data_IF_934282005848
#
_entry.id   IF_934282005848
#
_cell.length_a   1.000
_cell.length_b   1.000
_cell.length_c   1.000
_cell.angle_alpha   90.00
_cell.angle_beta   90.00
_cell.angle_gamma   90.00
#
_symmetry.space_group_name_H-M   'P 1'
#
loop_
_entity.id
_entity.type
_entity.pdbx_description
1 polymer ?
#
# COMPACT_ATOMS: atom_id res chain seq x y z
N UNK A 1 7.37 17.88 -17.52
CA UNK A 1 6.65 17.22 -18.86
C UNK A 1 6.17 16.51 -17.60
N UNK A 2 4.18 16.23 -17.99
CA UNK A 2 3.73 15.09 -17.35
C UNK A 2 4.17 13.63 -17.68
N UNK A 3 3.85 12.83 -16.67
CA UNK A 3 4.49 11.35 -16.72
C UNK A 3 2.78 10.79 -17.68
N UNK A 4 3.69 9.82 -18.78
CA UNK A 4 2.78 9.42 -19.89
C UNK A 4 2.22 8.31 -19.16
N UNK A 5 2.97 7.20 -18.71
CA UNK A 5 2.83 6.10 -17.80
C UNK A 5 3.17 5.48 -16.50
N UNK A 6 3.79 6.26 -15.82
CA UNK A 6 3.90 5.90 -14.38
C UNK A 6 2.50 7.11 -13.95
N UNK A 7 2.17 6.32 -12.80
CA UNK A 7 0.96 6.74 -11.88
C UNK A 7 1.75 7.31 -10.56
N UNK A 8 0.52 7.20 -9.63
CA UNK A 8 1.74 7.44 -8.03
C UNK A 8 2.18 5.80 -7.64
N UNK A 9 2.01 4.97 -8.40
CA UNK A 9 2.14 3.61 -7.88
C UNK A 9 2.55 2.81 -8.75
N UNK A 10 3.71 2.89 -9.73
CA UNK A 10 4.17 2.47 -11.03
C UNK A 10 2.97 2.76 -12.21
N UNK A 11 3.55 1.83 -12.85
CA UNK A 11 2.40 1.32 -14.13
C UNK A 11 1.06 0.94 -13.82
N UNK A 12 0.21 1.05 -14.34
CA UNK A 12 -1.31 0.47 -13.98
C UNK A 12 -1.78 0.14 -15.31
N UNK A 13 -3.13 -0.78 -15.37
CA UNK A 13 -3.52 -1.08 -16.56
C UNK A 13 -4.54 -2.24 -16.39
N UNK A 14 -4.90 -2.42 -17.23
CA UNK A 14 -5.49 -3.67 -18.02
C UNK A 14 -4.88 -4.39 -19.03
N UNK A 15 -4.74 -6.13 -18.24
CA UNK A 15 -3.81 -6.85 -19.16
C UNK A 15 -4.46 -6.61 -20.85
N UNK A 16 -3.19 -6.55 -21.57
CA UNK A 16 -3.34 -6.65 -23.06
C UNK A 16 -4.07 -5.54 -23.46
N UNK A 17 -4.33 -4.30 -22.63
CA UNK A 17 -4.89 -3.03 -22.70
C UNK A 17 -3.66 -1.71 -22.98
N UNK A 18 -3.63 -1.82 -21.31
CA UNK A 18 -2.23 -0.55 -21.72
C UNK A 18 -0.96 -1.50 -21.19
N UNK A 19 -0.96 -2.47 -20.33
CA UNK A 19 0.21 -2.97 -20.14
C UNK A 19 -0.01 -4.62 -21.17
N UNK A 20 0.92 -4.22 -21.74
CA UNK A 20 0.62 -4.87 -22.94
C UNK A 20 2.46 -5.66 -22.69
N UNK A 21 2.43 -7.34 -23.91
CA UNK A 21 4.23 -7.66 -23.63
C UNK A 21 5.45 -6.74 -24.13
N UNK A 22 4.88 -5.68 -24.73
CA UNK A 22 6.08 -5.23 -25.58
C UNK A 22 6.27 -4.00 -24.99
N UNK A 23 5.22 -3.44 -24.04
CA UNK A 23 5.37 -2.23 -22.93
C UNK A 23 6.14 -2.96 -21.99
N UNK A 24 5.99 -3.79 -21.30
CA UNK A 24 6.73 -4.72 -20.15
C UNK A 24 8.07 -5.22 -20.82
N UNK A 25 8.09 -5.30 -22.30
CA UNK A 25 9.81 -6.07 -22.46
C UNK A 25 10.44 -4.49 -22.55
N UNK A 26 10.02 -3.30 -22.97
CA UNK A 26 10.12 -1.93 -23.36
C UNK A 26 10.64 -1.55 -21.98
N UNK A 27 9.71 -1.53 -20.70
CA UNK A 27 10.62 -1.26 -19.36
C UNK A 27 11.43 -2.14 -18.79
N UNK A 28 11.39 -2.95 -19.19
CA UNK A 28 12.44 -4.02 -18.51
C UNK A 28 13.83 -3.36 -19.34
N UNK A 29 13.85 -3.31 -20.79
CA UNK A 29 15.09 -2.34 -21.45
C UNK A 29 15.40 -0.97 -21.08
N UNK A 30 15.10 -0.34 -20.80
CA UNK A 30 14.79 1.26 -20.04
C UNK A 30 15.34 1.31 -18.57
N UNK A 31 14.51 0.48 -18.30
CA UNK A 31 14.75 0.38 -16.33
C UNK A 31 16.47 -0.06 -16.23
N UNK A 32 16.48 -1.14 -16.83
CA UNK A 32 17.68 -1.92 -17.24
C UNK A 32 19.12 -1.00 -17.83
N UNK A 33 19.03 -0.01 -18.90
CA UNK A 33 19.97 0.89 -19.08
C UNK A 33 19.93 2.14 -17.87
N UNK A 34 19.04 2.87 -17.30
CA UNK A 34 18.88 3.70 -16.22
C UNK A 34 19.62 3.04 -15.41
N UNK A 35 19.97 1.81 -15.11
CA UNK A 35 20.85 1.08 -13.72
C UNK A 35 22.15 0.64 -13.51
N UNK A 36 22.32 0.38 -14.67
CA UNK A 36 23.81 -0.03 -15.45
C UNK A 36 24.60 1.13 -15.15
N UNK A 37 24.73 1.15 -13.93
CA UNK A 37 26.23 1.90 -13.13
C UNK A 37 26.72 1.67 -12.53
N UNK A 38 28.66 1.95 -13.15
CA UNK A 38 29.64 0.74 -12.19
C UNK A 38 29.66 -0.12 -13.62
N UNK A 39 31.18 -0.89 -13.25
CA UNK A 39 31.78 -1.73 -13.70
C UNK A 39 31.11 -2.78 -13.17
N UNK A 40 30.25 -3.24 -12.43
CA UNK A 40 30.05 -4.93 -12.03
C UNK A 40 29.19 -5.42 -12.58
N UNK A 41 28.52 -6.41 -12.39
CA UNK A 41 27.55 -7.51 -13.42
C UNK A 41 25.71 -7.02 -12.50
N UNK A 42 25.11 -5.92 -13.21
CA UNK A 42 24.04 -5.78 -12.22
C UNK A 42 23.22 -6.35 -12.46
N UNK A 43 22.55 -6.35 -11.39
CA UNK A 43 21.14 -7.76 -11.39
C UNK A 43 19.79 -6.74 -11.11
N UNK A 44 18.72 -7.54 -11.30
CA UNK A 44 17.29 -7.11 -10.81
C UNK A 44 16.56 -8.20 -10.14
N UNK A 45 15.79 -8.40 -9.48
CA UNK A 45 14.99 -9.03 -8.59
C UNK A 45 14.07 -9.17 -8.91
N UNK A 46 12.71 -9.86 -9.29
CA UNK A 46 11.52 -9.67 -10.28
C UNK A 46 10.29 -10.64 -9.20
N UNK A 47 9.63 -9.55 -8.62
CA UNK A 47 8.50 -11.07 -7.79
C UNK A 47 6.58 -10.60 -8.92
N UNK A 48 6.35 -11.05 -8.21
CA UNK A 48 4.75 -11.07 -8.72
C UNK A 48 3.68 -11.08 -7.59
N UNK A 49 2.42 -11.06 -8.02
CA UNK A 49 1.28 -11.50 -7.35
C UNK A 49 0.70 -12.93 -8.14
N UNK A 50 -0.15 -13.48 -7.77
CA UNK A 50 -1.20 -14.44 -8.22
C UNK A 50 -1.94 -14.11 -9.54
N UNK A 51 -2.22 -13.10 -10.19
CA UNK A 51 -2.92 -13.22 -11.45
C UNK A 51 -2.25 -13.97 -12.60
N UNK A 52 -3.10 -14.07 -13.24
CA UNK A 52 -2.80 -15.20 -14.52
C UNK A 52 -1.62 -14.25 -15.67
N UNK A 53 -2.10 -12.86 -15.77
CA UNK A 53 -1.09 -11.77 -16.62
C UNK A 53 0.15 -11.82 -16.17
N UNK A 54 0.20 -11.74 -15.17
CA UNK A 54 2.25 -12.02 -13.88
C UNK A 54 2.75 -12.96 -15.30
N UNK A 55 2.73 -13.60 -15.56
CA UNK A 55 3.50 -14.91 -16.47
C UNK A 55 3.62 -14.35 -17.26
N UNK A 56 2.91 -13.64 -18.42
CA UNK A 56 3.41 -12.70 -19.39
C UNK A 56 4.34 -11.70 -19.78
N UNK A 57 3.89 -10.62 -18.57
CA UNK A 57 4.49 -9.70 -17.72
C UNK A 57 5.98 -10.07 -17.68
N UNK A 58 6.45 -10.82 -16.48
CA UNK A 58 7.15 -11.77 -16.19
C UNK A 58 8.23 -12.25 -17.38
N UNK A 59 7.52 -12.75 -18.29
CA UNK A 59 8.80 -13.29 -19.75
C UNK A 59 8.67 -12.15 -20.28
N UNK A 60 8.26 -11.18 -20.19
CA UNK A 60 8.67 -10.00 -21.16
C UNK A 60 9.77 -9.21 -20.57
N UNK A 61 9.22 -8.96 -19.33
CA UNK A 61 10.42 -8.02 -18.59
C UNK A 61 12.00 -9.13 -19.15
N UNK A 62 11.72 -9.73 -18.01
CA UNK A 62 13.25 -10.68 -18.39
C UNK A 62 13.72 -11.02 -19.24
N UNK A 63 13.11 -11.02 -21.11
CA UNK A 63 13.30 -10.84 -21.84
C UNK A 63 14.21 -9.06 -22.23
N UNK A 64 13.23 -8.26 -22.00
CA UNK A 64 14.07 -6.59 -21.60
C UNK A 64 15.05 -6.41 -20.65
N UNK A 65 15.12 -7.06 -19.79
CA UNK A 65 16.43 -6.81 -18.91
C UNK A 65 17.75 -7.57 -19.30
N UNK A 66 17.41 -9.07 -19.89
CA UNK A 66 18.75 -9.67 -20.13
C UNK A 66 18.76 -9.26 -21.90
N UNK A 67 18.47 -8.34 -22.19
CA UNK A 67 18.45 -7.95 -23.48
C UNK A 67 19.76 -6.89 -23.71
N UNK A 68 19.55 -5.94 -22.34
CA UNK A 68 20.59 -4.84 -22.26
C UNK A 68 21.71 -5.40 -21.52
N UNK A 69 22.09 -7.10 -21.05
CA UNK A 69 22.90 -7.43 -20.10
C UNK A 69 22.61 -7.64 -18.54
N UNK A 70 21.63 -7.10 -18.15
CA UNK A 70 21.13 -7.36 -16.72
C UNK A 70 21.06 -8.64 -16.39
N UNK A 71 21.65 -9.16 -15.13
CA UNK A 71 20.85 -10.29 -14.95
C UNK A 71 19.75 -10.41 -13.58
N UNK A 72 18.65 -11.48 -14.40
CA UNK A 72 17.59 -11.00 -13.75
C UNK A 72 17.39 -12.30 -12.49
N UNK A 73 16.83 -12.23 -11.59
CA UNK A 73 16.60 -12.89 -10.41
C UNK A 73 14.98 -12.88 -9.86
N UNK A 74 14.31 -14.50 -10.83
CA UNK A 74 13.23 -14.72 -10.36
C UNK A 74 12.49 -14.61 -8.93
N UNK A 75 11.82 -14.53 -8.41
CA UNK A 75 11.05 -14.75 -6.89
C UNK A 75 10.17 -15.62 -6.82
N UNK A 76 9.08 -15.52 -7.75
CA UNK A 76 7.72 -15.94 -7.78
C UNK A 76 6.97 -15.29 -7.14
N UNK A 77 5.87 -15.82 -6.99
CA UNK A 77 4.97 -15.16 -5.99
C UNK A 77 5.20 -14.61 -4.51
N UNK A 78 5.60 -13.40 -4.34
CA UNK A 78 5.98 -12.47 -2.84
C UNK A 78 5.48 -11.43 -2.83
N UNK A 79 5.38 -10.93 -1.52
CA UNK A 79 4.67 -9.82 -0.90
C UNK A 79 5.54 -8.66 -1.72
N UNK A 80 4.76 -6.95 -1.46
CA UNK A 80 5.51 -6.67 -2.25
C UNK A 80 6.86 -5.44 -1.06
N UNK A 81 6.12 -5.58 -0.07
CA UNK A 81 7.42 -5.24 0.67
C UNK A 81 8.60 -6.28 0.88
N UNK A 82 8.34 -7.62 0.26
CA UNK A 82 9.09 -8.41 0.30
C UNK A 82 10.52 -8.57 -0.70
N UNK A 83 9.84 -7.48 -1.83
CA UNK A 83 10.52 -7.69 -3.11
C UNK A 83 11.54 -6.32 -2.57
N UNK A 84 11.19 -5.31 -1.98
CA UNK A 84 11.78 -4.05 -1.89
C UNK A 84 13.09 -4.49 -0.51
N UNK A 85 12.33 -5.30 -0.07
CA UNK A 85 13.60 -6.24 1.46
C UNK A 85 14.65 -7.28 0.41
N UNK A 86 14.50 -7.95 -0.84
CA UNK A 86 15.06 -8.77 -0.91
C UNK A 86 15.96 -8.13 -2.26
N UNK A 87 15.69 -6.58 -2.66
CA UNK A 87 16.45 -6.04 -3.27
C UNK A 87 17.71 -5.23 -2.68
N UNK A 88 17.24 -5.19 -1.50
CA UNK A 88 18.47 -4.49 -0.42
C UNK A 88 19.41 -5.74 -0.19
N UNK A 89 18.72 -6.82 0.24
CA UNK A 89 19.55 -7.57 1.02
C UNK A 89 20.28 -8.64 -0.31
N UNK A 90 19.99 -8.37 -1.35
CA UNK A 90 20.46 -9.52 -2.23
C UNK A 90 21.54 -8.84 -3.44
N UNK A 91 21.36 -7.25 -2.38
CA UNK A 91 22.65 -5.94 -3.30
C UNK A 91 22.11 -6.63 -4.98
N UNK A 92 20.86 -6.27 -5.49
CA UNK A 92 20.28 -6.05 -6.33
C UNK A 92 20.46 -4.66 -7.08
N UNK A 93 20.27 -4.02 -7.92
CA UNK A 93 21.07 -2.39 -8.81
C UNK A 93 18.63 -2.73 -8.90
N UNK A 94 18.07 -3.31 -9.43
CA UNK A 94 16.99 -3.10 -9.49
C UNK A 94 15.86 -3.90 -8.70
N UNK A 95 14.18 -3.86 -8.37
CA UNK A 95 13.63 -4.44 -8.05
C UNK A 95 12.33 -3.94 -8.29
N UNK A 96 11.53 -5.21 -9.27
CA UNK A 96 10.51 -5.20 -9.67
C UNK A 96 9.46 -6.17 -9.21
N UNK A 97 8.33 -5.75 -8.77
CA UNK A 97 6.93 -6.12 -8.20
C UNK A 97 5.84 -5.77 -9.55
N UNK A 98 5.39 -7.25 -9.55
CA UNK A 98 4.28 -7.18 -11.24
C UNK A 98 3.09 -7.66 -10.31
N UNK A 99 2.29 -6.35 -9.86
CA UNK A 99 1.13 -6.27 -9.25
C UNK A 99 0.11 -4.95 -9.85
N UNK A 100 -0.98 -5.00 -9.54
CA UNK A 100 -2.11 -4.55 -9.17
C UNK A 100 -2.53 -4.10 -7.99
N UNK A 101 -1.79 -4.48 -6.71
CA UNK A 101 -2.33 -4.50 -5.09
C UNK A 101 -3.85 -4.93 -5.40
N UNK A 102 -4.67 -3.95 -4.85
CA UNK A 102 -5.97 -4.82 -4.46
C UNK A 102 -7.18 -4.50 -5.69
N UNK A 103 -6.52 -4.32 -7.00
CA UNK A 103 -7.20 -4.36 -8.14
C UNK A 103 -7.88 -6.45 -8.73
N UNK A 104 -9.02 -6.32 -9.07
CA UNK A 104 -9.22 -7.29 -10.00
C UNK A 104 -8.33 -8.18 -10.95
N UNK A 105 -8.35 -9.63 -10.86
CA UNK A 105 -7.24 -9.90 -11.92
C UNK A 105 -6.93 -9.22 -12.91
N UNK A 106 -7.74 -8.68 -14.07
CA UNK A 106 -7.91 -8.29 -14.94
C UNK A 106 -7.19 -7.39 -15.21
N UNK A 107 -6.52 -6.30 -13.71
CA UNK A 107 -5.74 -4.98 -14.18
C UNK A 107 -4.34 -5.91 -13.87
N UNK A 108 -2.94 -5.64 -13.99
CA UNK A 108 -1.99 -5.28 -13.36
C UNK A 108 -0.86 -4.11 -13.86
N UNK A 109 0.07 -4.46 -12.86
CA UNK A 109 1.33 -3.20 -12.82
C UNK A 109 2.53 -3.50 -12.79
N UNK A 110 3.69 -2.67 -12.68
CA UNK A 110 4.63 -2.60 -12.72
C UNK A 110 5.05 -1.69 -11.86
N UNK A 111 5.67 -1.74 -10.21
CA UNK A 111 6.44 -0.97 -9.62
C UNK A 111 7.69 -1.59 -9.40
N UNK A 112 8.61 -0.25 -9.54
CA UNK A 112 10.29 -0.42 -9.63
C UNK A 112 10.54 -0.12 -7.85
N UNK A 113 11.90 -0.87 -7.74
CA UNK A 113 12.51 -0.36 -6.23
C UNK A 113 13.85 -0.08 -6.64
N UNK A 114 14.50 0.79 -6.07
CA UNK A 114 16.12 1.33 -6.64
C UNK A 114 16.83 0.26 -5.51
N UNK A 115 17.83 0.23 -5.41
CA UNK A 115 19.01 -0.56 -4.91
C UNK A 115 18.57 -0.81 -3.14
N UNK A 116 18.52 0.14 -2.39
CA UNK A 116 17.89 0.44 -1.17
C UNK A 116 16.41 -0.02 -0.61
N UNK A 117 15.42 -0.50 -1.79
CA UNK A 117 14.69 -0.92 -1.65
C UNK A 117 13.11 0.53 -1.67
N UNK A 118 13.36 1.26 -1.79
CA UNK A 118 12.46 2.58 -1.70
C UNK A 118 12.10 2.43 -3.37
N UNK A 119 11.09 2.99 -3.64
CA UNK A 119 10.09 3.12 -4.77
C UNK A 119 11.06 3.99 -5.61
N UNK A 120 10.90 4.27 -6.93
CA UNK A 120 11.82 5.88 -7.87
C UNK A 120 11.37 6.51 -7.35
N UNK A 121 12.31 7.79 -7.56
CA UNK A 121 12.25 9.26 -7.88
C UNK A 121 11.49 9.81 -9.11
N UNK A 122 10.26 10.29 -8.85
CA UNK A 122 9.86 11.19 -10.35
C UNK A 122 10.51 11.29 -11.44
N UNK A 123 12.24 11.75 -11.31
CA UNK A 123 13.27 12.03 -11.83
C UNK A 123 13.48 11.07 -12.40
N UNK A 124 13.61 10.07 -11.82
CA UNK A 124 14.15 8.69 -12.58
C UNK A 124 12.88 7.86 -13.31
N UNK A 125 12.16 7.63 -12.89
CA UNK A 125 10.67 7.69 -14.19
C UNK A 125 10.59 8.35 -14.65
N UNK A 126 10.72 9.43 -14.86
CA UNK A 126 10.79 10.55 -16.28
C UNK A 126 11.69 9.81 -17.63
N UNK A 127 12.82 9.54 -16.85
CA UNK A 127 14.00 9.00 -17.28
C UNK A 127 14.00 7.70 -18.34
N UNK A 128 13.06 6.61 -17.16
CA UNK A 128 12.68 5.70 -17.96
C UNK A 128 11.86 5.75 -18.66
N UNK A 129 11.12 6.40 -18.53
CA UNK A 129 9.94 7.00 -20.01
C UNK A 129 10.03 7.24 -21.21
N UNK A 130 11.12 8.46 -20.94
CA UNK A 130 11.86 8.94 -22.08
C UNK A 130 12.43 8.36 -23.21
N UNK A 131 13.05 6.76 -22.37
CA UNK A 131 13.74 5.37 -22.99
C UNK A 131 12.82 5.30 -23.69
N UNK A 132 11.14 5.04 -22.95
CA UNK A 132 9.76 4.43 -23.63
C UNK A 132 9.81 4.38 -25.41
N UNK A 133 10.12 6.08 -25.56
CA UNK A 133 9.55 6.24 -26.88
C UNK A 133 10.39 6.10 -27.94
N UNK A 134 11.61 5.97 -27.35
CA UNK A 134 13.42 5.39 -28.05
C UNK A 134 13.42 4.46 -28.61
N UNK A 135 13.49 4.36 -30.19
CA UNK A 135 14.78 3.04 -30.24
C UNK A 135 15.48 2.42 -29.85
N UNK A 136 15.79 1.88 -29.04
CA UNK A 136 16.78 1.48 -28.11
C UNK A 136 18.12 -0.32 -28.70
N UNK A 137 16.93 -0.42 -29.94
CA UNK A 137 18.18 -1.45 -30.58
C UNK A 137 19.60 -1.51 -30.77
N UNK A 138 20.44 0.22 -30.80
CA UNK A 138 21.87 0.76 -30.57
C UNK A 138 22.71 0.45 -29.57
N UNK A 139 21.24 -0.04 -28.08
CA UNK A 139 21.72 -0.20 -26.76
C UNK A 139 21.71 -1.52 -26.21
N UNK A 140 21.38 -2.28 -26.82
CA UNK A 140 21.33 -4.24 -26.67
C UNK A 140 22.73 -4.30 -26.39
N UNK A 141 22.86 -5.49 -25.47
CA UNK A 141 23.89 -6.08 -25.49
C UNK A 141 24.75 -6.69 -26.54
N UNK A 142 25.77 -7.04 -26.34
CA UNK A 142 26.52 -7.97 -27.28
C UNK A 142 26.40 -9.28 -27.11
N UNK A 143 26.11 -10.16 -27.96
CA UNK A 143 26.22 -11.64 -27.54
C UNK A 143 26.65 -12.39 -25.82
N UNK A 144 28.26 -11.61 -26.13
CA UNK A 144 28.91 -12.48 -24.50
C UNK A 144 28.63 -11.80 -23.52
N UNK A 145 27.27 -10.37 -23.52
CA UNK A 145 27.30 -9.50 -22.52
C UNK A 145 25.95 -9.73 -21.56
N UNK A 146 25.49 -10.47 -22.90
CA UNK A 146 24.19 -10.87 -22.12
C UNK A 146 23.36 -10.90 -20.83
N UNK A 147 22.55 -10.85 -20.66
CA UNK A 147 21.86 -11.19 -19.33
C UNK A 147 21.48 -12.31 -18.94
N UNK A 148 21.71 -13.35 -17.44
CA UNK A 148 21.06 -14.71 -17.56
C UNK A 148 20.02 -13.89 -16.57
N UNK A 149 18.68 -14.76 -17.02
CA UNK A 149 18.02 -15.63 -15.59
C UNK A 149 17.64 -16.56 -15.07
N UNK A 150 17.65 -16.30 -13.73
CA UNK A 150 17.27 -17.77 -13.28
C UNK A 150 16.41 -17.47 -11.88
N UNK A 151 15.73 -18.97 -11.27
CA UNK A 151 14.97 -18.59 -10.42
C UNK A 151 15.54 -18.95 -9.18
N UNK A 152 15.12 -18.13 -8.06
CA UNK A 152 15.91 -18.42 -6.52
C UNK A 152 15.11 -18.96 -5.66
N UNK A 153 15.18 -19.66 -5.09
CA UNK A 153 14.81 -21.07 -3.98
C UNK A 153 15.01 -19.86 -2.54
N UNK A 154 14.36 -20.95 -1.33
CA UNK A 154 14.75 -20.21 -0.02
C UNK A 154 14.00 -18.31 0.24
N UNK A 155 14.18 -17.33 -1.05
CA UNK A 155 12.94 -16.50 -0.84
C UNK A 155 12.34 -16.30 0.46
N UNK A 156 11.19 -17.10 0.29
CA UNK A 156 10.13 -17.08 1.42
C UNK A 156 10.79 -17.13 2.56
N UNK A 157 11.33 -17.98 3.05
CA UNK A 157 12.16 -18.14 4.56
C UNK A 157 13.57 -16.69 4.75
N UNK A 158 13.13 -16.31 3.98
CA UNK A 158 14.16 -14.68 4.26
C UNK A 158 13.09 -14.17 4.04
N UNK A 159 11.69 -13.52 3.73
CA UNK A 159 10.63 -13.01 4.10
C UNK A 159 10.39 -13.37 5.84
N UNK A 160 10.02 -14.45 5.68
CA UNK A 160 9.29 -15.46 6.77
C UNK A 160 10.04 -14.59 8.12
N UNK A 161 11.50 -15.11 8.20
CA UNK A 161 12.15 -14.74 9.07
C UNK A 161 12.73 -13.02 9.60
N UNK A 162 12.70 -12.48 8.45
CA UNK A 162 12.80 -10.74 8.15
C UNK A 162 11.54 -10.42 9.10
N UNK A 163 10.43 -10.94 8.73
CA UNK A 163 9.14 -10.41 9.60
C UNK A 163 8.49 -10.72 10.91
N UNK A 164 9.01 -12.44 11.17
CA UNK A 164 9.52 -12.75 12.83
C UNK A 164 10.44 -11.98 13.72
N UNK A 165 11.22 -11.25 12.95
CA UNK A 165 12.02 -10.39 14.38
C UNK A 165 11.65 -9.21 13.74
N UNK A 166 10.66 -8.83 13.52
CA UNK A 166 9.64 -7.84 13.69
C UNK A 166 9.04 -7.85 15.15
N UNK A 167 8.47 -8.72 15.18
CA UNK A 167 7.64 -9.33 16.91
C UNK A 167 9.24 -9.13 17.92
N UNK A 168 8.88 -8.41 19.42
CA UNK A 168 9.65 -8.68 20.47
C UNK A 168 10.04 -9.79 20.48
N UNK A 169 11.25 -9.93 20.93
CA UNK A 169 12.40 -11.35 20.97
C UNK A 169 11.65 -12.60 22.35
N UNK A 170 10.96 -11.59 22.97
CA UNK A 170 10.17 -12.19 24.71
C UNK A 170 8.62 -12.37 24.52
N UNK A 171 8.76 -11.89 23.18
CA UNK A 171 6.61 -12.67 22.69
C UNK A 171 6.52 -13.51 21.89
N UNK A 172 5.75 -14.65 21.89
CA UNK A 172 5.05 -15.26 20.94
C UNK A 172 3.66 -15.25 20.70
N UNK A 173 3.01 -15.58 19.67
CA UNK A 173 1.75 -15.67 19.43
C UNK A 173 1.18 -17.01 19.79
N UNK A 174 1.42 -18.00 20.86
CA UNK A 174 0.83 -19.10 20.96
C UNK A 174 -0.15 -18.77 21.94
N UNK A 175 -1.29 -19.52 21.90
CA UNK A 175 -2.42 -19.38 22.59
C UNK A 175 -3.95 -18.62 21.78
N UNK A 176 -2.97 -17.53 20.45
CA UNK A 176 -3.81 -16.38 19.64
C UNK A 176 -4.31 -17.70 18.40
N UNK A 177 -5.46 -17.85 18.58
CA UNK A 177 -6.61 -18.26 17.09
C UNK A 177 -6.35 -17.01 16.29
N UNK A 178 -5.65 -17.59 15.02
CA UNK A 178 -5.90 -16.04 13.75
C UNK A 178 -6.27 -16.29 12.73
N UNK A 179 -7.40 -15.94 12.28
CA UNK A 179 -8.14 -16.37 10.75
C UNK A 179 -6.89 -15.08 10.07
N UNK A 180 -6.33 -15.98 8.79
CA UNK A 180 -5.85 -14.71 7.91
C UNK A 180 -6.20 -15.31 6.40
N UNK A 181 -6.81 -13.96 5.83
CA UNK A 181 -7.04 -13.69 5.27
C UNK A 181 -5.90 -13.47 3.80
N UNK A 182 -5.53 -13.94 2.65
CA UNK A 182 -4.53 -13.38 1.96
C UNK A 182 -5.04 -12.93 0.63
N UNK A 183 -6.52 -12.89 0.38
CA UNK A 183 -6.86 -11.93 -0.67
C UNK A 183 -6.52 -13.05 -2.08
N UNK A 184 -5.99 -14.57 -1.75
CA UNK A 184 -5.65 -15.01 -3.35
C UNK A 184 -4.31 -14.84 -3.71
N UNK A 185 -3.62 -14.02 -3.52
CA UNK A 185 -2.52 -13.04 -3.70
C UNK A 185 -1.07 -13.29 -3.11
N UNK A 186 0.09 -12.35 -3.05
CA UNK A 186 1.04 -12.76 -3.38
C UNK A 186 1.49 -13.40 -1.74
N UNK A 187 0.66 -13.01 -0.87
CA UNK A 187 1.23 -13.76 0.44
C UNK A 187 0.84 -15.02 0.88
N UNK A 188 -0.08 -15.37 0.14
CA UNK A 188 -0.87 -16.79 0.48
C UNK A 188 0.13 -18.06 0.94
N UNK A 189 1.25 -18.18 0.73
CA UNK A 189 2.03 -19.05 1.31
C UNK A 189 2.93 -18.44 3.17
N UNK A 190 3.41 -17.29 2.93
CA UNK A 190 4.45 -16.92 3.43
C UNK A 190 3.79 -16.33 4.66
N UNK A 191 2.49 -15.56 4.95
CA UNK A 191 2.12 -15.38 5.67
C UNK A 191 1.54 -16.33 7.20
N UNK A 192 0.56 -17.37 6.47
CA UNK A 192 0.67 -18.66 7.12
C UNK A 192 1.20 -19.19 7.70
N UNK A 193 2.58 -19.31 6.95
CA UNK A 193 3.23 -20.24 7.65
C UNK A 193 4.56 -19.48 8.66
N UNK A 194 4.41 -18.01 8.79
CA UNK A 194 5.17 -17.20 9.67
C UNK A 194 4.20 -17.06 11.22
N UNK A 195 2.81 -16.98 10.65
CA UNK A 195 2.07 -17.09 11.66
C UNK A 195 2.24 -18.37 13.13
N UNK A 196 2.12 -19.43 11.62
CA UNK A 196 2.32 -20.69 12.29
C UNK A 196 3.66 -20.64 13.23
N UNK A 197 4.89 -20.30 12.61
CA UNK A 197 6.19 -20.43 13.52
C UNK A 197 6.26 -19.39 14.35
N UNK A 198 5.19 -18.57 14.60
CA UNK A 198 5.07 -17.72 15.66
C UNK A 198 4.37 -18.24 17.04
N UNK A 199 3.64 -19.22 16.98
CA UNK A 199 2.91 -19.44 18.08
C UNK A 199 1.66 -19.85 17.52
N UNK A 200 0.61 -19.13 16.44
CA UNK A 200 -0.41 -19.21 16.64
C UNK A 200 -1.04 -20.39 16.16
N UNK A 201 -2.44 -20.47 16.45
CA UNK A 201 -3.38 -21.32 15.42
C UNK A 201 -4.05 -20.91 14.84
N UNK A 202 -3.92 -21.13 13.15
CA UNK A 202 -3.99 -20.92 12.04
C UNK A 202 -4.94 -20.95 11.14
N UNK A 203 -5.77 -20.11 10.91
CA UNK A 203 -7.03 -20.35 10.08
C UNK A 203 -6.83 -19.79 8.70
N UNK A 204 -6.37 -20.54 7.62
CA UNK A 204 -6.24 -19.72 6.50
C UNK A 204 -7.78 -19.58 5.64
N UNK A 205 -8.08 -18.40 5.06
CA UNK A 205 -8.57 -18.08 3.95
C UNK A 205 -7.88 -17.56 2.70
N UNK A 206 -8.60 -17.19 1.20
CA UNK A 206 -8.02 -16.67 0.24
C UNK A 206 -6.26 -16.98 0.05
N UNK A 207 -6.01 -18.31 -0.09
CA UNK A 207 -5.03 -19.03 -0.14
C UNK A 207 -4.34 -19.80 -1.57
N UNK A 208 -6.14 -20.07 -1.99
CA UNK A 208 -5.96 -21.10 -3.13
C UNK A 208 -6.04 -20.03 -4.22
N UNK A 209 -4.74 -19.49 -4.93
CA UNK A 209 -4.72 -19.02 -6.00
C UNK A 209 -5.06 -19.65 -7.41
N UNK A 210 -5.93 -19.40 -8.41
CA UNK A 210 -6.11 -19.96 -9.63
C UNK A 210 -5.64 -18.88 -10.73
N UNK A 211 -5.33 -17.29 -10.54
CA UNK A 211 -4.83 -16.06 -11.33
C UNK A 211 -6.05 -15.66 -11.58
N UNK A 212 -7.24 -16.34 -11.35
CA UNK A 212 -8.57 -15.02 -11.59
C UNK A 212 -9.44 -14.94 -10.28
N UNK A 213 -8.90 -15.17 -9.30
CA UNK A 213 -9.54 -15.37 -7.93
C UNK A 213 -9.10 -14.21 -6.89
N UNK A 214 -7.94 -13.67 -7.19
CA UNK A 214 -7.37 -12.62 -6.35
C UNK A 214 -7.93 -11.04 -5.89
N UNK A 215 -8.66 -10.84 -4.64
CA UNK A 215 -9.22 -9.80 -4.70
C UNK A 215 -10.41 -9.99 -4.58
N UNK A 216 -10.94 -10.89 -5.31
CA UNK A 216 -12.34 -11.41 -5.68
C UNK A 216 -13.06 -11.58 -4.20
N UNK A 217 -13.69 -10.76 -3.41
CA UNK A 217 -15.07 -10.85 -2.44
C UNK A 217 -13.53 -11.91 -1.28
N UNK A 218 -12.75 -11.23 -1.69
CA UNK A 218 -11.80 -11.36 0.08
C UNK A 218 -11.12 -10.41 -0.08
N UNK A 219 -9.74 -10.80 1.22
CA UNK A 219 -8.77 -9.77 1.40
C UNK A 219 -9.29 -8.25 1.95
N UNK A 220 -8.36 -7.20 2.40
CA UNK A 220 -8.27 -6.07 2.79
C UNK A 220 -9.45 -5.03 2.19
N UNK A 221 -9.83 -5.41 0.88
CA UNK A 221 -10.86 -4.76 0.49
C UNK A 221 -12.74 -5.37 0.54
N UNK A 222 -12.75 -6.42 0.83
CA UNK A 222 -13.76 -7.28 0.85
C UNK A 222 -13.84 -8.48 2.30
N UNK A 223 -13.89 -7.25 3.58
CA UNK A 223 -12.85 -8.48 4.49
C UNK A 223 -14.63 -9.05 5.38
N UNK A 224 -15.52 -8.99 4.45
CA UNK A 224 -16.98 -9.69 5.46
C UNK A 224 -16.60 -10.70 5.59
N UNK A 225 -16.06 -12.15 4.13
CA UNK A 225 -15.81 -13.55 4.38
C UNK A 225 -14.82 -13.67 6.03
N UNK A 226 -13.81 -12.86 5.94
CA UNK A 226 -12.81 -12.47 6.76
C UNK A 226 -13.84 -12.42 8.47
N UNK A 227 -14.85 -11.79 8.52
CA UNK A 227 -14.93 -10.91 9.78
C UNK A 227 -16.50 -12.21 10.07
N UNK A 228 -17.18 -12.91 9.44
CA UNK A 228 -17.69 -13.84 9.68
C UNK A 228 -17.41 -15.36 9.93
N UNK A 229 -15.76 -15.42 9.55
CA UNK A 229 -14.89 -16.69 9.49
C UNK A 229 -14.14 -16.99 10.98
N UNK A 230 -14.21 -15.49 11.70
CA UNK A 230 -13.59 -15.11 12.68
C UNK A 230 -14.73 -15.65 13.81
N UNK A 231 -15.88 -14.76 13.35
CA UNK A 231 -17.03 -15.37 14.40
C UNK A 231 -17.33 -17.24 14.62
N UNK A 232 -17.46 -17.57 13.43
CA UNK A 232 -17.76 -18.87 13.09
C UNK A 232 -16.37 -19.84 14.28
N UNK A 233 -15.02 -19.44 13.81
CA UNK A 233 -14.19 -20.03 14.45
C UNK A 233 -13.60 -19.66 16.07
N UNK A 234 -14.63 -18.45 16.49
CA UNK A 234 -14.25 -18.06 17.81
C UNK A 234 -12.89 -17.72 17.83
N UNK A 235 -11.79 -16.88 16.66
CA UNK A 235 -10.75 -16.71 16.52
C UNK A 235 -11.16 -15.06 17.38
N UNK A 236 -9.49 -15.00 17.97
CA UNK A 236 -8.97 -13.65 18.72
C UNK A 236 -9.16 -12.79 17.49
N UNK A 237 -8.39 -12.47 16.64
CA UNK A 237 -8.44 -12.10 15.44
C UNK A 237 -8.88 -12.47 13.99
N UNK A 238 -8.77 -11.25 13.42
CA UNK A 238 -8.51 -11.40 11.98
C UNK A 238 -7.37 -10.35 11.16
N UNK A 239 -6.98 -10.89 10.34
CA UNK A 239 -6.13 -10.81 9.40
C UNK A 239 -6.05 -10.67 8.28
N UNK A 240 -6.51 -9.30 7.31
CA UNK A 240 -6.81 -9.35 5.65
C UNK A 240 -5.88 -8.55 4.76
N UNK A 241 -5.00 -9.12 4.34
CA UNK A 241 -4.34 -8.55 3.19
C UNK A 241 -4.76 -8.11 1.87
N UNK A 242 -4.19 -7.53 1.55
CA UNK A 242 -4.82 -7.00 -0.02
C UNK A 242 -3.68 -7.75 -0.98
N UNK A 243 -3.98 -8.08 -2.42
CA UNK A 243 -3.26 -8.68 -3.58
C UNK A 243 -1.42 -9.08 -3.30
N UNK A 244 -1.00 -7.95 -2.77
CA UNK A 244 0.38 -7.90 -3.17
C UNK A 244 0.56 -7.59 -1.38
N UNK A 245 0.26 -7.44 -0.34
CA UNK A 245 0.17 -7.45 0.89
C UNK A 245 0.65 -6.16 1.21
N UNK A 246 0.20 -5.13 0.70
CA UNK A 246 1.27 -3.91 1.25
C UNK A 246 0.27 -3.21 2.55
N UNK A 247 -1.16 -3.77 2.58
CA UNK A 247 -1.99 -3.31 3.37
C UNK A 247 -2.36 -4.19 3.77
N UNK A 248 -3.13 -3.88 5.05
CA UNK A 248 -3.49 -4.75 6.22
C UNK A 248 -5.28 -3.71 6.82
N UNK A 249 -6.11 -5.06 7.04
CA UNK A 249 -7.10 -4.32 7.83
C UNK A 249 -7.43 -5.68 9.01
N UNK A 250 -7.81 -5.31 9.65
CA UNK A 250 -7.56 -6.25 11.40
C UNK A 250 -9.42 -6.30 11.49
N UNK A 251 -9.64 -7.51 11.82
CA UNK A 251 -10.91 -8.16 12.47
C UNK A 251 -10.75 -8.52 13.68
N UNK A 252 -11.66 -7.78 14.85
CA UNK A 252 -11.47 -8.02 15.99
C UNK A 252 -12.09 -9.53 16.33
N UNK A 253 -12.52 -10.22 17.80
CA UNK A 253 -13.14 -11.39 17.68
C UNK A 253 -14.82 -11.44 17.84
N UNK A 254 -15.42 -9.90 17.83
CA UNK A 254 -16.68 -9.67 17.26
C UNK A 254 -16.88 -9.48 16.08
N UNK A 255 -15.91 -9.57 15.04
CA UNK A 255 -16.30 -9.58 13.70
C UNK A 255 -16.55 -7.78 13.32
N UNK A 256 -15.85 -7.21 14.10
CA UNK A 256 -15.78 -5.45 13.96
C UNK A 256 -14.22 -5.32 13.18
N UNK A 257 -14.72 -4.54 12.51
CA UNK A 257 -13.20 -3.66 11.20
C UNK A 257 -12.34 -3.20 12.27
N UNK A 258 -10.86 -3.31 12.28
CA UNK A 258 -9.83 -2.34 12.85
C UNK A 258 -9.37 -2.12 11.64
N UNK A 259 -9.62 -0.86 11.35
CA UNK A 259 -9.14 -0.06 9.77
C UNK A 259 -7.56 0.77 10.18
N UNK A 260 -6.82 1.27 8.97
CA UNK A 260 -5.33 1.68 8.85
C UNK A 260 -5.34 2.78 10.21
N UNK A 261 -6.46 3.54 10.43
CA UNK A 261 -6.08 4.89 11.50
C UNK A 261 -6.61 4.16 13.05
N UNK A 262 -7.01 3.26 13.33
CA UNK A 262 -6.56 2.49 14.18
C UNK A 262 -5.44 1.69 14.53
N UNK A 263 -4.92 1.18 13.67
CA UNK A 263 -3.51 0.54 13.51
C UNK A 263 -2.96 1.65 13.52
N UNK A 264 -3.08 2.62 12.82
CA UNK A 264 -1.94 4.09 13.08
C UNK A 264 -1.96 4.14 14.98
N UNK A 265 -3.06 4.41 15.41
CA UNK A 265 -3.41 4.61 16.33
C UNK A 265 -2.65 3.69 17.71
N UNK A 266 -3.02 2.52 18.03
CA UNK A 266 -2.41 1.82 18.55
C UNK A 266 -0.44 1.30 18.78
N UNK A 267 -0.05 1.85 17.25
CA UNK A 267 1.21 1.07 16.98
C UNK A 267 2.03 2.98 17.64
N UNK A 268 1.12 3.73 17.09
CA UNK A 268 1.70 5.01 17.59
C UNK A 268 1.98 5.01 19.43
N UNK A 269 0.98 4.66 19.93
CA UNK A 269 0.54 4.94 21.48
C UNK A 269 1.59 4.08 21.90
N UNK A 270 2.00 2.59 21.55
CA UNK A 270 2.68 1.41 21.88
C UNK A 270 3.97 2.17 21.69
N UNK A 271 4.50 2.38 20.52
CA UNK A 271 5.74 3.44 20.30
C UNK A 271 6.14 4.20 21.28
N UNK A 272 5.35 5.36 21.43
CA UNK A 272 5.39 6.30 22.33
C UNK A 272 5.76 5.89 23.62
N UNK A 273 4.97 4.53 24.40
CA UNK A 273 4.98 4.13 25.78
C UNK A 273 6.66 3.63 25.90
N UNK A 274 6.59 2.89 24.69
CA UNK A 274 8.54 2.08 24.69
C UNK A 274 8.97 2.93 23.81
N UNK A 275 9.44 4.29 23.74
CA UNK A 275 10.53 5.57 23.22
C UNK A 275 11.02 5.01 21.93
N UNK A 276 9.88 4.79 21.39
CA UNK A 276 10.22 4.00 19.63
C UNK A 276 10.20 4.67 18.94
N UNK A 277 9.07 6.05 19.32
CA UNK A 277 8.46 6.50 18.15
C UNK A 277 9.99 7.72 18.33
N UNK A 278 10.61 7.87 16.43
CA UNK A 278 11.61 8.75 16.10
C UNK A 278 11.40 10.60 16.61
N UNK A 279 10.21 10.86 16.64
CA UNK A 279 9.79 12.00 16.79
C UNK A 279 8.09 11.88 17.18
N UNK A 280 7.98 12.65 18.20
CA UNK A 280 6.41 12.68 19.01
C UNK A 280 5.55 13.60 17.77
N UNK A 281 5.16 12.44 16.64
CA UNK A 281 4.66 12.46 15.54
C UNK A 281 4.50 10.96 14.57
N UNK A 282 3.20 10.95 14.16
CA UNK A 282 2.84 10.38 12.93
C UNK A 282 2.61 11.04 11.76
N UNK A 283 2.89 10.37 10.67
CA UNK A 283 2.16 11.04 9.18
C UNK A 283 1.27 9.70 8.74
N UNK A 284 0.35 10.59 8.29
CA UNK A 284 -0.87 10.44 7.15
C UNK A 284 -1.55 10.88 6.48
N UNK A 285 -2.72 10.82 5.68
CA UNK A 285 -2.92 11.45 4.08
C UNK A 285 -4.00 12.22 4.83
N UNK A 286 -4.12 12.91 4.30
CA UNK A 286 -5.56 13.87 4.41
C UNK A 286 -7.08 13.23 4.56
N UNK A 287 -6.72 11.75 3.99
CA UNK A 287 -7.95 10.67 4.08
C UNK A 287 -8.48 10.38 6.05
N UNK A 288 -7.33 10.58 6.79
CA UNK A 288 -7.27 10.16 8.01
C UNK A 288 -8.45 10.60 8.46
N UNK A 289 -8.82 10.08 10.03
CA UNK A 289 -10.06 10.75 10.42
C UNK A 289 -9.96 11.27 11.12
N UNK A 290 -10.61 12.79 11.61
CA UNK A 290 -10.40 13.69 12.82
C UNK A 290 -10.35 13.05 14.18
N UNK A 291 -10.94 12.27 14.07
CA UNK A 291 -10.92 10.88 15.42
C UNK A 291 -9.84 10.12 15.98
N UNK A 292 -9.09 9.91 14.80
CA UNK A 292 -7.45 9.68 15.09
C UNK A 292 -6.65 11.02 15.68
N UNK A 293 -6.84 12.10 14.83
CA UNK A 293 -6.48 13.66 15.13
C UNK A 293 -6.05 13.89 16.26
N UNK A 294 -7.17 13.88 16.97
CA UNK A 294 -7.54 13.99 18.30
C UNK A 294 -6.95 13.19 19.57
N UNK A 295 -7.55 11.64 19.26
CA UNK A 295 -7.05 10.84 19.73
C UNK A 295 -5.25 10.69 20.32
N UNK A 296 -4.38 10.90 19.33
CA UNK A 296 -2.91 11.52 18.62
C UNK A 296 -2.79 12.85 19.57
N UNK A 297 -3.75 13.96 19.93
CA UNK A 297 -3.12 15.28 20.41
C UNK A 297 -3.51 14.76 22.04
N UNK A 298 -4.34 13.91 22.75
CA UNK A 298 -4.57 13.52 23.78
C UNK A 298 -3.71 12.99 24.53
N UNK A 299 -2.58 12.09 23.54
CA UNK A 299 -1.46 11.47 23.74
C UNK A 299 -0.05 12.51 23.66
N UNK A 300 -0.42 13.51 23.35
CA UNK A 300 0.74 14.96 22.89
C UNK A 300 1.48 14.15 21.33
N UNK A 301 0.97 13.58 20.45
CA UNK A 301 1.61 12.67 19.20
C UNK A 301 1.25 13.69 18.11
N UNK A 302 2.14 14.40 17.67
CA UNK A 302 1.20 15.18 16.08
C UNK A 302 0.96 14.22 15.44
N UNK A 303 0.06 14.28 14.67
CA UNK A 303 -0.52 14.05 12.87
C UNK A 303 -0.03 14.82 11.59
N UNK A 304 0.49 14.45 11.66
CA UNK A 304 1.23 15.45 9.95
C UNK A 304 0.25 14.77 8.63
N UNK A 305 -0.32 15.95 8.05
CA UNK A 305 -1.23 15.61 7.07
C UNK A 305 0.00 15.38 5.76
N UNK A 306 -0.57 14.56 4.81
CA UNK A 306 -0.11 14.91 3.21
C UNK A 306 -1.26 14.32 2.25
N UNK A 307 -0.63 14.95 1.29
CA UNK A 307 -1.60 14.48 0.25
C UNK A 307 -2.07 12.74 0.31
N UNK A 308 -3.27 12.42 -0.51
CA UNK A 308 -3.46 10.83 -0.49
C UNK A 308 -2.39 10.32 -1.38
N UNK A 309 -1.69 8.98 -1.40
CA UNK A 309 -0.88 8.46 -1.72
C UNK A 309 0.16 7.97 -0.69
N UNK A 310 0.73 6.99 -1.09
CA UNK A 310 2.05 6.10 0.12
C UNK A 310 3.40 6.89 -0.04
N UNK A 311 3.52 7.80 -1.61
CA UNK A 311 4.51 8.07 -1.81
C UNK A 311 4.87 9.23 -0.82
N UNK A 312 4.00 10.25 -0.49
CA UNK A 312 3.37 11.35 -0.34
C UNK A 312 3.75 10.89 1.47
N UNK A 313 3.41 10.29 1.79
CA UNK A 313 3.35 9.52 3.25
C UNK A 313 4.76 9.33 3.64
N UNK A 314 5.66 8.64 2.63
CA UNK A 314 6.79 8.56 2.55
C UNK A 314 8.08 9.53 2.61
N UNK A 315 8.02 10.01 1.83
CA UNK A 315 8.53 11.52 1.42
C UNK A 315 8.74 12.26 2.43
N UNK A 316 7.58 12.68 3.21
CA UNK A 316 7.26 13.73 4.67
C UNK A 316 8.05 12.31 5.74
N UNK A 317 7.86 11.03 5.51
CA UNK A 317 8.30 10.68 7.01
C UNK A 317 9.91 10.61 6.73
N UNK A 318 11.21 10.39 5.35
CA UNK A 318 11.71 10.59 5.35
C UNK A 318 12.19 12.20 5.93
N UNK A 319 11.34 12.80 5.23
CA UNK A 319 12.40 14.82 5.38
C UNK A 319 11.98 15.12 6.90
N UNK A 320 11.03 14.03 6.97
CA UNK A 320 10.69 14.62 8.96
C UNK A 320 11.22 14.22 9.87
N UNK A 321 11.41 13.06 9.46
CA UNK A 321 12.61 12.20 10.59
C UNK A 321 11.70 11.21 11.16
N UNK A 322 10.01 11.12 10.51
CA UNK A 322 9.06 10.06 11.36
C UNK A 322 9.76 8.71 10.87
N UNK A 323 9.31 7.85 11.93
CA UNK A 323 9.30 6.55 11.32
C UNK A 323 8.01 5.34 11.53
N UNK A 324 6.78 6.39 11.65
CA UNK A 324 5.73 5.32 11.61
C UNK A 324 4.91 6.44 10.63
N UNK A 325 3.92 5.93 9.67
CA UNK A 325 2.56 6.94 8.87
C UNK A 325 2.10 5.45 8.17
N UNK A 326 1.19 6.02 7.47
CA UNK A 326 0.30 5.14 7.02
C UNK A 326 -1.16 6.25 6.12
N UNK A 327 -1.96 5.04 5.93
CA UNK A 327 -2.93 5.65 5.34
C UNK A 327 -4.29 4.48 6.05
N UNK A 328 -5.67 5.24 5.72
CA UNK A 328 -6.69 4.54 6.66
C UNK A 328 -7.45 3.55 5.54
N UNK A 329 -6.53 3.06 4.75
CA UNK A 329 -6.56 1.82 3.52
C UNK A 329 -5.79 0.87 4.02
N UNK A 330 -5.24 0.91 5.38
CA UNK A 330 -3.92 0.00 5.84
C UNK A 330 -2.88 -0.01 5.22
N UNK A 331 -2.17 0.72 4.64
CA UNK A 331 -1.24 1.01 3.81
C UNK A 331 -0.34 1.51 5.26
N UNK A 332 0.46 0.76 6.07
CA UNK A 332 1.78 1.40 7.29
C UNK A 332 2.51 1.04 6.90
N UNK A 333 3.86 2.37 7.05
CA UNK A 333 5.05 2.12 6.92
C UNK A 333 5.62 2.03 8.04
N UNK A 334 6.40 1.23 8.11
CA UNK A 334 7.07 1.21 9.94
C UNK A 334 8.69 1.13 9.38
N UNK A 335 9.78 2.61 9.14
CA UNK A 335 10.63 2.69 8.71
C UNK A 335 11.82 2.05 9.66
N UNK A 336 11.83 1.44 10.97
CA UNK A 336 12.42 1.11 11.40
C UNK A 336 13.10 -0.41 10.40
N UNK A 337 11.85 -0.93 9.82
CA UNK A 337 11.54 -2.37 9.42
C UNK A 337 11.58 -2.08 7.90
N UNK A 338 11.14 -1.38 7.17
CA UNK A 338 10.41 -1.40 5.68
C UNK A 338 10.61 0.05 5.10
N UNK A 339 10.80 -0.22 3.97
CA UNK A 339 11.09 0.74 2.91
C UNK A 339 9.57 1.26 2.25
N UNK A 340 8.35 0.59 2.48
CA UNK A 340 6.91 0.40 2.16
C UNK A 340 5.88 0.01 2.81
N UNK A 341 5.16 0.18 2.31
CA UNK A 341 3.94 -0.36 3.91
C UNK A 341 4.02 -1.84 3.40
N UNK A 342 4.24 -2.60 4.88
CA UNK A 342 4.11 -4.01 4.83
C UNK A 342 2.59 -4.53 5.57
N UNK A 343 1.89 -5.13 5.16
CA UNK A 343 0.66 -5.06 5.76
C UNK A 343 0.84 -6.22 7.38
N UNK A 344 1.78 -7.35 7.03
CA UNK A 344 2.06 -8.43 7.77
C UNK A 344 2.75 -7.86 8.80
N UNK A 345 4.03 -7.18 8.78
CA UNK A 345 4.47 -6.21 9.70
C UNK A 345 4.17 -6.00 10.98
N UNK A 346 3.16 -4.87 9.94
CA UNK A 346 2.33 -4.15 10.78
C UNK A 346 1.15 -4.52 11.93
N UNK A 347 0.88 -5.85 10.80
CA UNK A 347 -0.06 -6.71 11.52
C UNK A 347 0.67 -6.90 13.32
N UNK A 348 1.77 -7.67 13.14
CA UNK A 348 2.86 -8.07 13.82
C UNK A 348 3.12 -7.52 14.80
N UNK A 349 3.29 -6.19 14.85
CA UNK A 349 3.08 -4.91 15.84
C UNK A 349 1.87 -4.77 16.50
N UNK A 350 0.68 -4.64 15.55
CA UNK A 350 -0.36 -5.12 16.57
C UNK A 350 -0.23 -6.15 17.73
N UNK A 351 -0.48 -7.26 16.84
CA UNK A 351 -0.01 -8.18 17.86
C UNK A 351 0.65 -8.76 19.01
N UNK A 352 1.49 -7.94 18.98
CA UNK A 352 2.77 -7.57 19.94
C UNK A 352 2.17 -6.89 21.27
N UNK A 353 1.20 -5.92 20.68
CA UNK A 353 0.35 -5.29 21.63
C UNK A 353 -0.35 -5.89 22.31
N UNK A 354 -1.45 -6.74 21.59
CA UNK A 354 -2.52 -7.65 21.58
C UNK A 354 -1.69 -8.90 23.09
N UNK A 355 -0.43 -9.15 23.03
CA UNK A 355 0.12 -10.44 23.86
C UNK A 355 0.65 -9.30 24.72
N UNK A 356 1.28 -8.21 24.84
CA UNK A 356 1.55 -7.55 25.94
C UNK A 356 0.70 -7.27 26.82
N UNK A 357 -0.61 -6.73 26.39
CA UNK A 357 -1.66 -6.45 27.09
C UNK A 357 -2.74 -7.46 27.52
N UNK A 358 -2.26 -8.53 27.43
CA UNK A 358 -3.28 -10.06 27.33
C UNK A 358 -4.93 -9.50 27.28
N UNK A 359 -5.04 -8.56 26.49
CA UNK A 359 -6.35 -8.09 26.53
C UNK A 359 -7.27 -8.65 25.24
N UNK A 360 -8.49 -8.59 24.56
CA UNK A 360 -9.41 -8.98 23.60
C UNK A 360 -9.11 -7.91 22.66
N UNK A 361 -8.90 -8.16 21.36
CA UNK A 361 -8.63 -7.44 20.09
C UNK A 361 -9.54 -6.05 20.04
N UNK A 362 -10.78 -6.01 20.57
CA UNK A 362 -11.89 -5.07 20.55
C UNK A 362 -11.75 -4.24 21.76
N UNK A 363 -10.60 -4.83 22.46
CA UNK A 363 -10.25 -3.67 23.57
C UNK A 363 -9.13 -2.79 23.68
N UNK A 364 -8.47 -3.65 22.60
CA UNK A 364 -6.96 -3.62 22.30
C UNK A 364 -7.11 -1.90 21.15
N UNK A 365 -7.22 -2.57 20.24
CA UNK A 365 -8.18 -1.42 18.77
C UNK A 365 -8.51 -0.84 18.83
N UNK A 366 -9.73 -0.66 19.39
CA UNK A 366 -10.38 0.44 19.24
C UNK A 366 -9.93 1.64 19.95
N UNK A 367 -9.47 2.53 19.40
CA UNK A 367 -8.79 3.44 20.52
C UNK A 367 -9.28 5.00 20.53
N UNK A 368 -10.08 5.22 19.48
CA UNK A 368 -11.07 6.47 19.50
C UNK A 368 -12.71 6.13 18.75
N UNK A 369 -13.31 6.88 18.41
CA UNK A 369 -14.83 6.72 17.93
C UNK A 369 -14.22 7.64 16.69
N UNK A 370 -14.23 6.86 15.49
CA UNK A 370 -14.54 7.39 14.39
C UNK A 370 -15.25 8.61 14.35
N UNK A 371 -14.85 9.73 13.61
CA UNK A 371 -15.79 11.05 13.82
C UNK A 371 -16.53 10.65 12.37
N UNK A 372 -17.95 11.10 12.52
CA UNK A 372 -18.74 11.01 11.06
C UNK A 372 -18.01 11.61 9.86
N UNK A 373 -17.72 10.77 9.02
CA UNK A 373 -17.11 11.13 7.78
C UNK A 373 -17.98 10.94 6.28
N UNK A 374 -18.07 12.17 5.47
CA UNK A 374 -18.99 11.75 4.72
C UNK A 374 -18.20 12.03 3.34
N UNK A 375 -18.29 11.71 2.06
CA UNK A 375 -17.20 11.62 1.08
C UNK A 375 -18.28 11.28 -0.44
N UNK A 376 -18.60 12.51 -1.20
CA UNK A 376 -19.02 13.00 -2.22
C UNK A 376 -18.53 12.82 -3.55
N UNK A 377 -18.60 11.93 -4.22
CA UNK A 377 -17.79 12.48 -5.56
C UNK A 377 -18.84 12.92 -6.58
N UNK A 378 -18.31 14.30 -7.26
CA UNK A 378 -19.01 14.68 -8.49
C UNK A 378 -17.90 14.62 -9.48
N UNK A 379 -18.85 14.35 -10.85
CA UNK A 379 -18.22 14.34 -12.13
C UNK A 379 -18.30 15.34 -13.09
N UNK A 380 -17.53 15.87 -13.52
CA UNK A 380 -17.62 16.76 -14.59
C UNK A 380 -17.09 16.55 -15.93
N UNK A 381 -17.40 17.47 -16.84
CA UNK A 381 -17.00 16.40 -18.55
C UNK A 381 -16.07 17.76 -19.09
N UNK A 382 -16.28 18.97 -18.86
CA UNK A 382 -15.56 20.06 -19.09
C UNK A 382 -15.26 21.27 -18.09
N UNK A 383 -14.14 22.05 -18.11
CA UNK A 383 -13.66 23.70 -17.35
C UNK A 383 -13.15 23.07 -15.85
N UNK A 384 -12.84 23.77 -15.17
CA UNK A 384 -12.37 24.13 -14.03
C UNK A 384 -13.63 24.12 -12.75
N UNK A 385 -14.68 23.34 -11.92
CA UNK A 385 -15.63 24.37 -11.54
C UNK A 385 -14.88 24.25 -10.10
N UNK A 386 -14.06 23.87 -9.60
CA UNK A 386 -13.75 24.57 -8.38
C UNK A 386 -13.04 26.29 -8.52
N UNK A 387 -12.99 26.52 -9.38
CA UNK A 387 -12.70 28.07 -10.14
C UNK A 387 -14.01 28.68 -9.93
N UNK A 388 -15.60 28.42 -10.01
CA UNK A 388 -16.73 29.09 -9.49
C UNK A 388 -16.39 29.56 -8.70
N UNK A 389 -17.64 30.76 -9.00
CA UNK A 389 -17.31 31.71 -7.37
C UNK A 389 -18.39 31.47 -7.08
N UNK A 390 -19.36 30.47 -6.93
CA UNK A 390 -20.53 29.66 -6.12
C UNK A 390 -20.12 28.73 -4.92
N UNK A 391 -19.03 27.75 -6.23
CA UNK A 391 -18.36 26.67 -5.34
C UNK A 391 -17.62 27.24 -4.30
N UNK A 392 -16.78 28.57 -4.70
CA UNK A 392 -15.54 29.29 -3.50
C UNK A 392 -16.43 29.15 -2.33
N UNK A 393 -17.76 30.62 -2.38
CA UNK A 393 -18.49 30.45 -1.69
C UNK A 393 -18.84 29.52 -0.89
N UNK A 394 -19.37 28.22 -1.38
CA UNK A 394 -19.93 27.09 -0.52
C UNK A 394 -19.13 26.39 -0.10
N UNK A 395 -17.72 26.21 -0.17
CA UNK A 395 -16.90 25.87 0.06
C UNK A 395 -16.34 27.09 1.60
N UNK A 396 -16.27 28.39 1.53
CA UNK A 396 -15.76 28.94 2.64
C UNK A 396 -16.89 28.95 3.42
N UNK A 397 -18.53 29.06 3.12
CA UNK A 397 -19.02 29.08 3.75
C UNK A 397 -19.75 27.66 4.69
N UNK A 398 -18.62 26.85 4.40
CA UNK A 398 -18.89 25.18 4.61
C UNK A 398 -17.86 24.98 5.46
N UNK A 399 -16.50 25.60 5.54
CA UNK A 399 -15.88 25.33 6.73
C UNK A 399 -16.36 26.45 7.80
N UNK A 400 -16.37 27.47 7.86
CA UNK A 400 -16.75 28.60 8.52
C UNK A 400 -18.32 27.67 8.96
N UNK A 401 -18.55 26.89 9.01
CA UNK A 401 -19.50 26.36 9.47
C UNK A 401 -19.49 25.22 10.53
N UNK A 402 -17.93 24.58 10.05
CA UNK A 402 -17.69 23.32 10.84
C UNK A 402 -16.45 23.58 11.55
N UNK A 403 -15.64 24.82 11.71
CA UNK A 403 -14.72 25.16 12.47
C UNK A 403 -14.81 25.03 13.87
N UNK A 404 -13.95 24.35 14.49
CA UNK A 404 -13.90 24.39 15.78
C UNK A 404 -14.53 22.84 15.79
N UNK A 405 -15.53 22.34 15.10
CA UNK A 405 -16.12 21.36 14.77
C UNK A 405 -16.01 20.03 13.70
N UNK A 406 -15.30 20.37 13.02
CA UNK A 406 -14.79 19.67 11.81
C UNK A 406 -14.20 19.81 11.21
N UNK A 407 -14.20 19.59 9.80
CA UNK A 407 -13.25 19.71 8.60
C UNK A 407 -13.87 19.53 7.56
N UNK A 408 -13.17 19.76 6.25
CA UNK A 408 -13.84 20.03 4.84
C UNK A 408 -12.49 20.16 3.70
N UNK A 409 -12.31 18.94 3.22
CA UNK A 409 -11.51 18.45 1.96
C UNK A 409 -12.44 18.36 0.29
N UNK A 410 -12.29 19.56 -0.08
CA UNK A 410 -12.68 19.70 -1.55
C UNK A 410 -11.38 19.61 -2.46
N UNK A 411 -11.32 18.64 -3.62
CA UNK A 411 -10.24 18.45 -4.54
C UNK A 411 -10.65 17.50 -5.85
N UNK A 412 -9.85 18.20 -6.65
CA UNK A 412 -10.20 17.17 -7.89
C UNK A 412 -9.38 16.05 -7.68
N UNK A 413 -9.92 15.21 -8.79
CA UNK A 413 -8.96 13.79 -8.89
C UNK A 413 -7.87 13.82 -9.55
N UNK A 414 -7.02 13.37 -9.60
CA UNK A 414 -6.04 13.23 -10.38
C UNK A 414 -5.71 12.15 -11.37
N UNK A 415 -6.61 11.42 -11.39
CA UNK A 415 -7.07 9.89 -12.81
C UNK A 415 -8.33 10.43 -13.12
N UNK A 416 -9.23 11.66 -12.53
CA UNK A 416 -10.44 11.03 -13.30
C UNK A 416 -11.42 12.57 -13.10
N UNK A 417 -11.98 12.81 -14.14
CA UNK A 417 -12.66 14.01 -14.00
C UNK A 417 -13.90 13.88 -12.98
N UNK A 418 -13.50 13.97 -11.75
CA UNK A 418 -13.98 13.71 -10.51
C UNK A 418 -13.12 15.04 -9.60
N UNK A 419 -14.35 15.88 -8.79
CA UNK A 419 -14.16 16.31 -7.97
C UNK A 419 -14.80 15.33 -6.66
N UNK A 420 -13.79 15.53 -5.55
CA UNK A 420 -13.73 14.86 -4.37
C UNK A 420 -14.31 15.66 -3.02
N UNK A 421 -15.57 15.88 -2.71
CA UNK A 421 -16.02 16.42 -1.43
C UNK A 421 -15.87 15.86 -0.23
N UNK A 422 -15.00 16.12 0.74
CA UNK A 422 -15.08 15.09 2.34
C UNK A 422 -15.32 16.01 2.92
N UNK A 423 -16.42 15.90 4.06
CA UNK A 423 -16.79 16.83 5.37
C UNK A 423 -16.74 15.65 6.73
N UNK A 424 -16.32 16.20 7.45
CA UNK A 424 -16.57 15.38 9.07
C UNK A 424 -15.99 15.95 9.88
N UNK A 425 -16.25 15.51 11.15
CA UNK A 425 -16.88 16.37 12.14
C UNK A 425 -17.80 15.41 13.45
N UNK A 426 -18.08 16.73 14.60
CA UNK A 426 -19.10 15.97 15.36
C UNK A 426 -20.59 15.98 15.38
N UNK A 427 -20.78 16.96 14.61
CA UNK A 427 -22.35 16.34 14.30
C UNK A 427 -22.64 16.04 12.78
N UNK A 428 -22.81 14.52 12.42
CA UNK A 428 -23.19 14.29 11.35
C UNK A 428 -24.19 15.05 10.02
N UNK A 429 -25.56 15.08 11.00
CA UNK A 429 -26.43 16.27 10.16
C UNK A 429 -25.74 17.35 9.27
N UNK A 430 -24.88 18.17 10.05
CA UNK A 430 -24.04 19.14 9.95
C UNK A 430 -23.32 19.30 8.47
N UNK A 431 -22.60 18.10 8.96
CA UNK A 431 -21.48 17.68 8.18
C UNK A 431 -22.43 16.98 6.71
N UNK A 432 -23.19 16.20 6.35
CA UNK A 432 -24.11 16.33 5.32
C UNK A 432 -25.10 17.54 4.58
N UNK A 433 -24.96 18.40 5.61
CA UNK A 433 -25.50 19.44 4.80
C UNK A 433 -24.56 20.29 4.31
N UNK A 434 -23.38 20.33 4.65
CA UNK A 434 -21.99 20.93 4.19
C UNK A 434 -21.84 20.53 2.70
N UNK A 435 -21.61 19.51 3.20
CA UNK A 435 -21.40 18.26 2.11
C UNK A 435 -22.31 18.19 0.62
N UNK A 436 -23.38 18.32 0.93
CA UNK A 436 -24.72 18.44 -0.01
C UNK A 436 -24.64 19.53 -1.05
N UNK A 437 -24.24 20.74 -0.05
CA UNK A 437 -24.48 22.54 -0.96
C UNK A 437 -23.29 22.64 -1.32
N UNK A 438 -22.35 21.77 -1.22
CA UNK A 438 -21.16 22.01 -1.99
C UNK A 438 -21.33 21.01 -3.23
N UNK A 439 -21.63 19.99 -2.96
CA UNK A 439 -22.30 18.85 -4.24
C UNK A 439 -22.88 19.64 -4.46
N UNK A 440 -24.31 20.42 -4.69
CA UNK A 440 -24.97 20.69 -5.53
C UNK A 440 -24.84 22.28 -6.40
N UNK A 441 -23.83 22.78 -5.72
CA UNK A 441 -23.21 23.89 -6.47
C UNK A 441 -22.09 23.45 -7.54
N UNK A 442 -21.40 22.63 -7.20
CA UNK A 442 -20.62 21.94 -8.14
C UNK A 442 -21.15 21.12 -9.04
N UNK A 443 -22.31 20.47 -8.99
CA UNK A 443 -23.70 20.28 -10.14
C UNK A 443 -24.12 21.15 -10.89
N UNK A 444 -24.14 22.19 -10.03
CA UNK A 444 -24.05 23.57 -11.60
C UNK A 444 -23.66 24.10 -11.64
N UNK A 445 -21.78 23.83 -11.19
CA UNK A 445 -21.19 24.84 -12.48
C UNK A 445 -20.60 23.15 -13.26
N UNK A 446 -20.88 22.00 -13.38
CA UNK A 446 -20.23 21.02 -13.76
C UNK A 446 -21.24 20.37 -15.11
N UNK A 447 -22.34 21.31 -15.12
CA UNK A 447 -23.03 21.43 -16.13
C UNK A 447 -22.99 21.89 -17.62
#
# INVERSE_FOLDING_TARGET
>A
MSRKYFGTDGIRGRANGLITPELALKVGQAAGLVFQRGEHRHRVVIGKDTRLSGYMIEYAMVAGFTSVGMDVLLLGPMPTPAVAMLTKSMRADLGVMISASHNLFEDNGIKLFGPQGFKLSDDVEMQIEQLLDESLDKRLAQSASLGRARRIDGVHDRYIEFAKRTLPRDLSLDGLRVVIDCANGAAYKVVPEALWELGADVISIGVEPDGFNINKECGSTAPEALSRKVREMRADIGIALDGDADRVILVDERGHLVDGDQLLAVIAQSWKEDGRLARPGIVATVMSNLGLERHLESLGIELVRTPVGDRYVLERMLSGGYNLGGEPSGHIILSDYATTGDGFVAALQVLAVVQKLRRPVSEVCHRFDPMPQILKNVRYRSGKPLDDAEVKSAIDAGEKRLNGHGRLLVRSSGTEPVIRVMGEGDDRVLVEEVVDRIVTALGQAAA
#
